data_IF_134352146831
#
_entry.id   IF_134352146831
#
_cell.length_a   1.000
_cell.length_b   1.000
_cell.length_c   1.000
_cell.angle_alpha   90.00
_cell.angle_beta   90.00
_cell.angle_gamma   90.00
#
_symmetry.space_group_name_H-M   'P 1'
#
loop_
_entity.id
_entity.type
_entity.pdbx_description
1 polymer ?
#
# COMPACT_ATOMS: atom_id res chain seq x y z
N UNK A 1 -15.81 31.93 -16.59
CA UNK A 1 -15.51 30.92 -15.58
C UNK A 1 -14.89 29.86 -16.28
N UNK A 2 -14.12 29.33 -15.81
CA UNK A 2 -13.66 27.54 -16.55
C UNK A 2 -13.81 26.95 -15.16
N UNK A 3 -14.95 25.83 -15.33
CA UNK A 3 -14.70 25.27 -14.36
C UNK A 3 -13.50 24.23 -14.70
N UNK A 4 -12.50 23.92 -13.67
CA UNK A 4 -11.20 23.01 -13.44
C UNK A 4 -12.19 21.92 -13.57
N UNK A 5 -11.73 20.65 -14.24
CA UNK A 5 -11.76 19.15 -14.23
C UNK A 5 -11.01 18.70 -13.15
N UNK A 6 -11.30 18.17 -11.73
CA UNK A 6 -10.90 17.27 -10.96
C UNK A 6 -10.36 16.13 -12.17
N UNK A 7 -8.77 15.96 -12.05
CA UNK A 7 -8.63 14.92 -12.65
C UNK A 7 -8.88 13.36 -11.76
N UNK A 8 -9.18 12.44 -12.58
CA UNK A 8 -10.55 11.65 -12.24
C UNK A 8 -9.53 10.58 -11.16
N UNK A 9 -9.46 10.87 -10.11
CA UNK A 9 -9.51 10.11 -9.34
C UNK A 9 -9.85 8.82 -8.93
N UNK A 10 -10.24 7.79 -9.72
CA UNK A 10 -10.95 6.60 -9.92
C UNK A 10 -11.31 6.23 -8.85
N UNK A 11 -12.09 5.95 -7.80
CA UNK A 11 -12.74 5.21 -6.59
C UNK A 11 -12.43 3.34 -7.02
N UNK A 12 -11.14 3.18 -6.08
CA UNK A 12 -11.06 1.84 -6.41
C UNK A 12 -12.32 0.95 -5.74
N UNK A 13 -13.48 0.94 -6.89
CA UNK A 13 -14.67 0.02 -6.15
C UNK A 13 -15.27 -0.83 -7.45
N UNK A 14 -14.59 -1.88 -7.54
CA UNK A 14 -15.40 -3.27 -8.31
C UNK A 14 -14.27 -4.61 -8.14
N UNK A 15 -15.70 -5.45 -7.98
CA UNK A 15 -15.42 -7.18 -7.94
C UNK A 15 -14.60 -7.49 -8.73
N UNK A 16 -13.36 -8.31 -7.69
CA UNK A 16 -12.43 -9.10 -8.87
C UNK A 16 -13.23 -10.15 -9.44
N UNK A 17 -13.74 -10.36 -10.86
CA UNK A 17 -14.04 -11.25 -11.47
C UNK A 17 -12.48 -11.75 -12.50
N UNK A 18 -11.88 -12.65 -12.48
CA UNK A 18 -10.85 -13.55 -13.29
C UNK A 18 -10.55 -14.92 -12.70
N UNK A 19 -10.74 -15.71 -13.77
CA UNK A 19 -10.50 -17.19 -13.97
C UNK A 19 -9.21 -17.23 -13.64
N UNK A 20 -8.34 -16.69 -13.95
CA UNK A 20 -7.02 -17.12 -14.10
C UNK A 20 -6.27 -17.01 -12.85
N UNK A 21 -6.75 -16.06 -11.78
CA UNK A 21 -6.35 -15.88 -10.67
C UNK A 21 -6.64 -17.08 -9.60
N UNK A 22 -7.79 -18.07 -10.07
CA UNK A 22 -7.90 -19.14 -9.34
C UNK A 22 -7.27 -20.14 -9.17
N UNK A 23 -6.41 -20.76 -9.93
CA UNK A 23 -5.71 -21.32 -10.26
C UNK A 23 -3.64 -21.15 -9.25
N UNK A 24 -3.26 -20.16 -9.74
CA UNK A 24 -2.17 -19.44 -8.69
C UNK A 24 -2.61 -18.93 -7.52
N UNK A 25 -3.67 -18.41 -7.36
CA UNK A 25 -4.35 -18.32 -5.22
C UNK A 25 -4.68 -19.50 -4.58
N UNK A 26 -4.86 -20.65 -5.48
CA UNK A 26 -5.05 -22.18 -4.82
C UNK A 26 -4.08 -22.69 -4.16
N UNK A 27 -3.12 -22.79 -5.12
CA UNK A 27 -1.58 -23.41 -4.89
C UNK A 27 -0.86 -22.22 -3.25
N UNK A 28 -0.80 -21.25 -3.82
CA UNK A 28 -0.22 -20.03 -2.56
C UNK A 28 -1.47 -20.55 -0.98
N UNK A 29 -2.45 -20.68 -1.48
CA UNK A 29 -3.35 -20.75 -0.54
C UNK A 29 -3.10 -21.83 0.42
N UNK A 30 -2.99 -23.14 -0.33
CA UNK A 30 -2.44 -24.09 0.14
C UNK A 30 -1.72 -24.36 1.07
N UNK A 31 -0.39 -24.04 0.63
CA UNK A 31 0.74 -23.66 1.05
C UNK A 31 0.68 -22.63 2.38
N UNK A 32 0.16 -21.37 2.39
CA UNK A 32 0.24 -20.44 3.36
C UNK A 32 -1.05 -21.25 4.72
N UNK A 33 -1.80 -21.71 4.37
CA UNK A 33 -2.60 -22.43 5.57
C UNK A 33 -2.02 -23.92 5.98
N UNK A 34 -0.68 -24.63 5.17
CA UNK A 34 -0.02 -25.36 5.89
C UNK A 34 1.17 -24.91 6.89
N UNK A 35 1.82 -23.43 6.51
CA UNK A 35 2.77 -23.09 7.27
C UNK A 35 1.70 -22.45 8.44
N UNK A 36 0.75 -21.76 8.46
CA UNK A 36 -0.17 -21.42 9.55
C UNK A 36 -0.38 -22.66 10.39
N UNK A 37 -0.59 -24.12 9.97
CA UNK A 37 -1.01 -25.29 10.74
C UNK A 37 0.38 -25.53 11.54
N UNK A 38 1.46 -25.84 10.83
CA UNK A 38 2.99 -25.50 11.28
C UNK A 38 3.15 -24.48 12.58
N UNK A 39 2.87 -23.41 12.09
CA UNK A 39 2.91 -22.17 13.40
C UNK A 39 1.78 -22.88 14.50
N UNK A 40 0.89 -22.95 14.26
CA UNK A 40 0.10 -23.50 15.45
C UNK A 40 0.62 -24.62 16.55
N UNK A 41 1.10 -25.72 15.59
CA UNK A 41 1.22 -26.77 16.37
C UNK A 41 2.82 -26.59 17.08
N UNK A 42 3.76 -25.37 16.31
CA UNK A 42 5.33 -24.95 17.08
C UNK A 42 4.54 -24.08 18.15
N UNK A 43 3.58 -24.02 18.39
CA UNK A 43 3.41 -22.31 19.39
C UNK A 43 2.70 -23.34 20.67
N UNK A 44 2.34 -24.54 20.20
CA UNK A 44 1.42 -25.67 21.66
C UNK A 44 2.97 -26.28 22.16
N UNK A 45 4.09 -26.48 21.28
CA UNK A 45 5.61 -26.98 21.72
C UNK A 45 6.43 -25.85 22.55
N UNK A 46 5.60 -24.90 22.59
CA UNK A 46 6.51 -24.01 23.42
C UNK A 46 8.15 -23.55 22.36
N UNK A 47 8.55 -23.41 21.22
CA UNK A 47 9.67 -23.28 20.75
C UNK A 47 9.41 -21.76 19.93
N UNK A 48 10.79 -21.27 20.60
CA UNK A 48 11.13 -19.67 19.93
C UNK A 48 10.77 -19.65 18.72
N UNK A 49 9.77 -18.40 18.25
CA UNK A 49 9.94 -18.48 16.83
C UNK A 49 11.32 -17.72 16.30
N UNK A 50 11.39 -18.61 14.99
CA UNK A 50 12.58 -17.72 14.12
C UNK A 50 11.94 -16.41 13.30
N UNK A 51 13.28 -15.58 14.01
CA UNK A 51 12.99 -14.36 13.52
C UNK A 51 12.62 -13.80 11.87
N UNK A 52 12.10 -14.93 11.11
CA UNK A 52 11.67 -14.92 9.72
C UNK A 52 10.05 -14.97 10.38
N UNK A 53 9.13 -13.42 10.89
CA UNK A 53 7.68 -13.67 10.96
C UNK A 53 7.45 -13.17 9.56
N UNK A 54 6.97 -14.19 8.59
CA UNK A 54 6.41 -13.93 7.39
C UNK A 54 5.35 -12.40 7.56
N UNK A 55 5.59 -11.05 8.01
CA UNK A 55 4.37 -10.26 8.45
C UNK A 55 3.59 -10.15 6.91
N UNK A 56 2.39 -10.57 7.36
CA UNK A 56 1.47 -10.78 6.52
C UNK A 56 0.57 -9.64 6.15
N UNK A 57 1.06 -8.34 5.24
CA UNK A 57 -0.30 -7.33 4.93
C UNK A 57 -1.52 -7.86 4.81
N UNK A 58 -2.43 -6.92 5.21
CA UNK A 58 -3.73 -6.74 4.98
C UNK A 58 -3.75 -5.61 4.27
N UNK A 59 -5.26 -5.85 3.80
CA UNK A 59 -5.53 -4.27 3.60
C UNK A 59 -7.38 -3.78 4.07
N UNK A 60 -7.37 -3.09 4.47
CA UNK A 60 -8.62 -2.39 4.75
C UNK A 60 -8.94 -1.17 4.47
N UNK A 61 -10.15 -1.91 3.55
CA UNK A 61 -10.99 -0.27 3.13
C UNK A 61 -11.54 0.44 3.85
N UNK A 62 -11.55 2.13 3.93
CA UNK A 62 -12.19 3.01 4.87
C UNK A 62 -12.33 4.03 3.98
N UNK A 63 -13.46 5.03 4.88
CA UNK A 63 -13.85 6.25 4.04
C UNK A 63 -12.40 7.16 3.39
N UNK A 64 -12.16 7.65 2.42
CA UNK A 64 -11.27 8.62 1.77
C UNK A 64 -11.12 9.54 2.58
N UNK A 65 -10.27 10.50 3.20
CA UNK A 65 -9.91 11.50 3.68
C UNK A 65 -10.11 10.96 5.52
N UNK A 66 -10.61 9.49 5.62
CA UNK A 66 -10.57 9.20 6.76
C UNK A 66 -9.64 8.21 7.61
N UNK A 67 -8.55 8.12 7.04
CA UNK A 67 -7.59 7.29 6.90
C UNK A 67 -6.83 7.41 8.53
N UNK A 68 -6.70 8.39 9.02
CA UNK A 68 -6.54 7.99 10.23
C UNK A 68 -6.64 8.60 11.46
N UNK A 69 -8.29 8.86 11.12
CA UNK A 69 -9.17 8.95 12.19
C UNK A 69 -8.97 7.03 12.16
N UNK A 70 -9.42 6.51 11.23
CA UNK A 70 -9.71 4.89 11.57
C UNK A 70 -8.60 4.51 12.19
N UNK A 71 -6.93 5.06 11.80
CA UNK A 71 -6.23 4.06 12.22
C UNK A 71 -6.08 4.67 13.53
N UNK A 72 -6.07 5.54 14.20
CA UNK A 72 -6.30 5.69 15.71
C UNK A 72 -7.60 5.14 16.44
N UNK A 73 -8.60 4.78 15.70
CA UNK A 73 -9.68 3.86 16.09
C UNK A 73 -9.13 2.50 16.31
N UNK A 74 -9.20 2.25 15.10
CA UNK A 74 -8.32 1.01 15.41
C UNK A 74 -7.33 0.56 16.66
N UNK A 75 -6.87 1.56 17.11
CA UNK A 75 -5.61 1.29 18.09
C UNK A 75 -6.23 1.72 18.98
N UNK A 76 -6.87 1.98 19.71
CA UNK A 76 -7.87 2.08 20.38
C UNK A 76 -8.47 1.19 20.60
N UNK A 77 -9.16 0.74 20.06
CA UNK A 77 -10.61 -0.09 20.24
C UNK A 77 -9.95 -1.84 20.39
N UNK A 78 -9.17 -2.28 19.11
CA UNK A 78 -8.53 -3.64 19.03
C UNK A 78 -7.15 -3.77 19.53
N UNK A 79 -6.61 -2.54 19.95
CA UNK A 79 -5.01 -2.68 21.01
C UNK A 79 -4.21 -3.29 19.33
N UNK A 80 -3.08 -3.52 20.39
CA UNK A 80 -1.75 -4.23 19.77
C UNK A 80 -1.61 -5.32 20.16
N UNK A 81 -2.90 -6.12 20.34
CA UNK A 81 -2.80 -7.58 20.51
C UNK A 81 -3.06 -8.32 19.10
N UNK A 82 -3.89 -8.16 18.41
CA UNK A 82 -4.24 -8.52 17.58
C UNK A 82 -3.58 -8.18 16.21
N UNK A 83 -2.50 -7.23 16.19
CA UNK A 83 -1.58 -6.26 15.13
C UNK A 83 -0.41 -5.82 14.82
N UNK A 84 0.67 -6.46 14.55
CA UNK A 84 1.54 -5.79 14.62
C UNK A 84 1.78 -4.04 14.74
N UNK A 85 0.97 -4.03 13.29
CA UNK A 85 0.92 -2.44 12.65
C UNK A 85 -0.20 -2.28 12.13
N UNK A 86 -0.77 -1.14 12.05
CA UNK A 86 -1.76 -0.31 11.26
C UNK A 86 -1.01 0.99 10.60
N UNK A 87 -1.25 1.41 9.30
CA UNK A 87 -0.65 2.07 8.97
C UNK A 87 -1.45 2.41 7.44
N UNK A 88 -1.11 3.73 6.50
CA UNK A 88 -1.50 4.33 5.60
C UNK A 88 -0.42 5.11 4.63
N UNK A 89 -0.07 4.58 4.08
CA UNK A 89 1.03 5.21 2.85
C UNK A 89 0.36 6.43 2.32
N UNK A 90 1.93 7.44 3.04
CA UNK A 90 1.61 8.68 2.46
C UNK A 90 2.46 8.83 1.39
N UNK A 91 2.50 10.31 0.43
CA UNK A 91 3.78 10.52 -0.49
C UNK A 91 4.24 12.15 -0.26
N UNK A 92 5.17 12.50 -0.39
CA UNK A 92 5.44 13.75 -0.85
C UNK A 92 5.34 14.28 -2.35
N UNK A 93 5.09 15.41 -2.51
CA UNK A 93 4.90 16.45 -4.07
C UNK A 93 5.41 17.65 -3.87
N UNK A 94 5.27 18.29 -4.67
CA UNK A 94 6.48 19.35 -4.78
C UNK A 94 5.26 20.49 -5.53
N UNK A 95 4.20 21.27 -4.80
CA UNK A 95 3.75 22.47 -5.34
C UNK A 95 3.92 23.37 -5.61
N UNK A 96 3.57 24.25 -6.75
CA UNK A 96 3.96 25.75 -6.91
C UNK A 96 2.44 26.09 -6.34
N UNK A 97 2.89 27.44 -5.55
CA UNK A 97 2.33 28.43 -4.62
C UNK A 97 2.76 29.67 -4.66
N UNK A 98 1.94 30.48 -5.37
CA UNK A 98 2.58 32.01 -5.20
C UNK A 98 4.54 32.16 -5.64
N UNK A 99 4.44 31.53 -6.76
CA UNK A 99 5.98 31.75 -6.89
C UNK A 99 6.95 30.57 -6.39
N UNK A 100 6.65 29.90 -5.42
CA UNK A 100 7.34 29.08 -4.35
C UNK A 100 6.70 27.60 -4.15
N UNK A 101 8.28 27.35 -4.22
CA UNK A 101 7.74 25.47 -4.07
C UNK A 101 8.01 25.01 -2.92
N UNK A 102 6.83 24.10 -2.42
CA UNK A 102 6.88 23.75 -1.42
C UNK A 102 6.34 22.40 -1.49
N UNK A 103 6.88 21.32 -0.44
CA UNK A 103 6.39 19.91 -0.48
C UNK A 103 5.49 19.96 0.29
N UNK A 104 4.49 19.22 -0.28
CA UNK A 104 3.46 18.66 0.45
C UNK A 104 3.34 17.49 0.58
N UNK A 105 2.74 16.88 1.69
CA UNK A 105 2.29 15.31 2.19
C UNK A 105 0.96 15.04 2.04
N UNK A 106 0.65 14.01 1.30
CA UNK A 106 -0.58 13.88 0.24
C UNK A 106 -1.02 11.84 1.17
N UNK A 107 -2.18 11.03 1.12
CA UNK A 107 -2.24 9.79 0.91
C UNK A 107 -2.10 9.58 -0.43
N UNK A 108 -1.40 8.18 -0.42
CA UNK A 108 -0.86 8.15 -1.64
C UNK A 108 -2.27 6.89 -1.99
N UNK A 109 -2.80 6.31 -1.26
CA UNK A 109 -3.72 5.05 -1.46
C UNK A 109 -4.87 5.39 -0.66
N UNK A 110 -5.86 6.75 -1.12
CA UNK A 110 -7.03 6.94 -0.46
C UNK A 110 -7.54 5.81 -0.02
N UNK A 111 -8.60 5.90 0.97
CA UNK A 111 -9.48 4.87 1.61
C UNK A 111 -8.57 3.76 1.87
N UNK A 112 -7.51 3.45 2.10
CA UNK A 112 -6.82 2.34 2.41
C UNK A 112 -6.08 2.32 3.27
N UNK A 113 -5.96 1.35 4.30
CA UNK A 113 -4.89 1.10 5.49
C UNK A 113 -4.98 -0.07 5.17
N UNK A 114 -3.27 -0.51 5.48
CA UNK A 114 -2.96 -1.55 5.90
C UNK A 114 -2.19 -1.97 7.11
N UNK A 115 -2.50 -3.54 7.44
CA UNK A 115 -2.40 -3.90 8.80
C UNK A 115 -1.65 -5.67 8.52
N UNK A 116 -0.91 -5.30 9.64
CA UNK A 116 -0.21 -6.51 9.35
C UNK A 116 0.13 -7.31 10.56
N UNK A 117 -0.28 -8.56 10.27
CA UNK A 117 -0.90 -9.60 11.39
C UNK A 117 -1.44 -11.05 10.62
N UNK A 118 -0.83 -12.12 12.31
CA UNK A 118 -0.81 -13.40 12.00
C UNK A 118 -2.38 -13.86 12.22
N UNK A 119 -3.63 -12.73 12.73
CA UNK A 119 -4.64 -13.30 13.17
C UNK A 119 -5.61 -12.52 12.16
N UNK A 120 -6.01 -12.61 11.09
CA UNK A 120 -6.36 -11.79 10.57
C UNK A 120 -7.98 -12.04 11.03
N UNK A 121 -8.51 -12.97 11.12
CA UNK A 121 -9.65 -13.38 11.17
C UNK A 121 -10.19 -12.80 12.59
N UNK A 122 -9.68 -13.13 13.42
CA UNK A 122 -9.98 -12.17 15.00
C UNK A 122 -10.03 -10.78 14.95
N UNK A 123 -8.72 -9.61 14.02
CA UNK A 123 -9.01 -8.79 14.07
C UNK A 123 -9.71 -8.41 13.07
N UNK A 124 -10.15 -8.83 12.27
CA UNK A 124 -11.68 -8.62 11.73
C UNK A 124 -13.05 -8.89 12.34
N UNK A 125 -13.30 -9.41 13.35
CA UNK A 125 -14.25 -9.72 14.21
C UNK A 125 -14.10 -8.25 14.94
N UNK A 126 -13.06 -8.04 15.56
CA UNK A 126 -13.17 -7.42 16.53
C UNK A 126 -13.18 -5.68 16.05
N UNK A 127 -12.72 -5.45 14.51
CA UNK A 127 -13.07 -4.68 13.57
C UNK A 127 -14.76 -4.24 13.43
N UNK A 128 -15.55 -5.19 13.14
CA UNK A 128 -16.45 -5.53 13.47
C UNK A 128 -17.54 -4.38 14.61
N UNK A 129 -17.00 -4.50 15.60
CA UNK A 129 -17.53 -3.55 16.58
C UNK A 129 -17.62 -2.29 16.37
N UNK A 130 -16.64 -1.82 15.64
CA UNK A 130 -16.13 -0.51 15.37
C UNK A 130 -17.45 0.11 14.07
N UNK A 131 -18.20 0.84 14.76
CA UNK A 131 -19.25 1.42 13.99
C UNK A 131 -19.09 2.29 12.28
N UNK A 132 -17.28 2.63 12.76
CA UNK A 132 -17.04 3.39 11.11
C UNK A 132 -16.08 2.06 10.19
N UNK A 133 -16.13 1.13 10.77
CA UNK A 133 -15.03 -0.02 10.19
C UNK A 133 -15.89 -0.57 8.92
N UNK A 134 -15.56 -0.38 7.69
CA UNK A 134 -16.20 -0.66 5.95
C UNK A 134 -15.72 -2.14 5.83
N UNK A 135 -14.65 -2.61 5.60
CA UNK A 135 -14.00 -3.61 5.54
C UNK A 135 -12.75 -4.05 5.22
N UNK A 136 -12.50 -5.35 5.37
CA UNK A 136 -11.14 -6.32 5.50
C UNK A 136 -11.26 -6.54 3.48
N UNK A 137 -10.53 -6.56 2.92
CA UNK A 137 -10.32 -7.00 1.73
C UNK A 137 -10.47 -8.34 1.78
N UNK A 138 -11.07 -9.11 1.49
CA UNK A 138 -11.52 -10.94 1.15
C UNK A 138 -12.01 -11.27 -0.54
N UNK A 139 -11.33 -12.36 -0.27
CA UNK A 139 -12.35 -13.22 -1.53
C UNK A 139 -14.07 -13.63 -1.13
N UNK A 140 -14.65 -14.07 -2.26
CA UNK A 140 -16.14 -14.70 -1.92
C UNK A 140 -15.77 -15.50 -1.07
N UNK A 141 -15.44 -16.31 -0.82
CA UNK A 141 -15.08 -17.56 0.01
C UNK A 141 -14.52 -16.85 1.38
N UNK A 142 -14.80 -15.39 1.89
CA UNK A 142 -14.54 -15.26 2.74
C UNK A 142 -13.36 -15.17 3.60
N UNK A 143 -12.32 -15.33 2.59
CA UNK A 143 -10.62 -15.95 3.14
C UNK A 143 -9.95 -14.27 3.02
N UNK A 144 -9.52 -13.72 3.81
CA UNK A 144 -8.58 -12.81 3.66
C UNK A 144 -7.59 -12.55 2.80
N UNK A 145 -7.39 -11.35 1.64
CA UNK A 145 -6.49 -11.22 1.07
C UNK A 145 -5.30 -10.28 1.65
N UNK A 146 -4.30 -11.51 1.45
CA UNK A 146 -3.06 -10.82 1.92
C UNK A 146 -2.68 -10.04 0.89
N UNK A 147 -1.89 -8.77 1.01
CA UNK A 147 -1.04 -8.33 0.12
C UNK A 147 0.26 -9.23 -0.71
N UNK A 148 0.45 -9.06 -2.08
CA UNK A 148 1.36 -10.23 -2.57
C UNK A 148 2.57 -10.06 -2.21
N UNK A 149 3.58 -10.51 -2.21
CA UNK A 149 4.92 -11.02 -1.79
C UNK A 149 5.77 -9.44 -2.59
N UNK A 150 5.30 -9.72 -3.80
CA UNK A 150 5.89 -9.03 -5.07
C UNK A 150 5.26 -7.69 -4.91
N UNK A 151 4.09 -7.35 -4.23
CA UNK A 151 3.21 -6.06 -4.09
C UNK A 151 3.91 -5.32 -2.71
N UNK A 152 4.20 -6.14 -1.94
CA UNK A 152 4.49 -5.68 -0.51
C UNK A 152 5.60 -5.21 -0.38
N UNK A 153 6.69 -6.29 -1.30
CA UNK A 153 8.21 -5.84 -2.30
C UNK A 153 7.86 -3.80 -2.61
N UNK A 154 7.13 -4.01 -3.62
CA UNK A 154 7.23 -2.99 -4.38
C UNK A 154 6.48 -1.86 -3.43
N UNK A 155 5.75 -1.65 -2.25
CA UNK A 155 5.37 -0.95 -1.39
C UNK A 155 6.37 -0.36 -0.02
N UNK A 156 7.09 -1.85 0.15
CA UNK A 156 8.30 -1.45 1.07
C UNK A 156 9.73 -0.59 0.39
N UNK A 157 10.03 -1.01 -1.06
CA UNK A 157 10.81 -0.72 -1.97
C UNK A 157 10.87 1.27 -1.90
N UNK A 158 9.39 1.31 -2.11
CA UNK A 158 8.94 2.76 -2.21
C UNK A 158 9.20 3.58 -0.83
N UNK A 159 8.87 2.79 0.14
CA UNK A 159 9.13 3.71 1.46
C UNK A 159 10.23 4.03 1.77
N UNK A 160 11.55 3.07 1.72
CA UNK A 160 12.20 2.84 1.76
C UNK A 160 12.90 2.71 3.41
N UNK A 161 12.01 2.34 4.13
CA UNK A 161 12.46 2.27 5.43
C UNK A 161 12.13 3.64 6.17
N UNK A 162 11.71 4.43 5.59
CA UNK A 162 10.83 6.13 6.14
C UNK A 162 9.91 5.54 7.56
N UNK A 163 10.13 5.77 8.38
CA UNK A 163 9.39 5.73 10.23
C UNK A 163 8.01 6.56 9.73
N UNK A 164 7.79 7.23 9.35
CA UNK A 164 6.71 7.73 8.70
C UNK A 164 5.55 7.39 8.21
N UNK A 165 5.71 6.25 7.27
CA UNK A 165 5.16 5.90 5.58
C UNK A 165 5.44 6.81 4.21
N UNK A 166 6.38 7.41 4.95
CA UNK A 166 5.93 8.76 3.69
C UNK A 166 6.90 8.13 2.34
N UNK A 167 6.24 8.16 1.45
CA UNK A 167 7.27 7.62 -0.24
C UNK A 167 7.37 9.15 -0.29
N UNK A 168 9.14 9.25 -0.15
CA UNK A 168 10.05 10.78 0.03
C UNK A 168 9.96 11.17 -1.67
N UNK A 169 10.47 12.07 -1.97
CA UNK A 169 10.77 12.72 -3.54
C UNK A 169 11.85 11.72 -3.94
N UNK A 170 11.97 11.98 -5.14
CA UNK A 170 13.18 10.78 -5.95
C UNK A 170 13.91 11.76 -6.05
N UNK A 171 15.33 11.73 -6.01
CA UNK A 171 16.08 12.85 -6.49
C UNK A 171 16.62 12.49 -8.20
N UNK A 172 16.31 13.17 -9.13
CA UNK A 172 16.05 12.65 -10.66
C UNK A 172 17.43 13.23 -11.46
N UNK A 173 17.90 13.12 -12.65
CA UNK A 173 18.74 13.63 -13.31
C UNK A 173 18.40 13.59 -13.93
N UNK A 174 18.32 15.24 -14.95
CA UNK A 174 17.48 14.76 -16.84
C UNK A 174 18.72 15.25 -18.03
N UNK A 175 18.67 14.87 -18.65
CA UNK A 175 19.92 14.67 -19.77
C UNK A 175 19.24 16.35 -20.44
N UNK A 176 19.74 16.37 -21.79
CA UNK A 176 19.85 17.58 -23.03
C UNK A 176 18.19 17.66 -23.23
N UNK A 177 17.60 16.18 -23.57
CA UNK A 177 15.98 16.10 -24.24
C UNK A 177 15.31 15.85 -23.12
N UNK A 178 15.76 16.31 -21.99
CA UNK A 178 14.60 16.01 -20.14
C UNK A 178 14.09 14.32 -20.61
N UNK A 179 14.85 13.70 -20.52
CA UNK A 179 15.17 12.33 -20.19
C UNK A 179 15.33 11.87 -18.83
N UNK A 180 14.71 10.89 -18.16
CA UNK A 180 15.38 10.60 -16.42
C UNK A 180 16.96 9.68 -17.31
N UNK A 181 17.56 10.09 -16.69
CA UNK A 181 18.90 9.50 -16.90
C UNK A 181 19.18 8.28 -15.45
N UNK A 182 19.08 8.88 -14.53
CA UNK A 182 19.33 8.53 -12.85
C UNK A 182 17.94 8.83 -12.35
N UNK A 183 17.87 8.18 -11.46
CA UNK A 183 17.05 8.47 -10.38
C UNK A 183 17.64 7.68 -9.03
N UNK A 184 17.44 8.10 -7.74
CA UNK A 184 17.56 8.13 -6.30
C UNK A 184 16.69 8.40 -5.68
N UNK A 185 16.50 7.21 -4.29
CA UNK A 185 15.35 6.66 -3.71
C UNK A 185 14.05 6.23 -4.12
N UNK A 186 12.61 6.24 -3.87
CA UNK A 186 11.85 5.51 -4.02
C UNK A 186 11.79 5.59 -5.75
N UNK A 187 12.18 6.17 -6.59
CA UNK A 187 11.86 5.62 -8.06
C UNK A 187 13.24 4.61 -8.57
N UNK A 188 14.06 4.58 -7.65
CA UNK A 188 15.37 4.26 -8.55
C UNK A 188 15.30 2.57 -8.87
N UNK A 189 14.49 1.98 -8.40
CA UNK A 189 14.05 0.58 -9.20
C UNK A 189 12.88 0.49 -10.11
N UNK A 190 12.29 1.96 -10.27
CA UNK A 190 11.44 1.65 -11.15
C UNK A 190 11.63 2.76 -12.65
N UNK A 191 12.39 3.15 -12.80
CA UNK A 191 13.23 4.10 -13.81
C UNK A 191 12.37 3.49 -15.48
N UNK A 192 12.44 2.65 -15.47
CA UNK A 192 11.80 1.35 -16.57
C UNK A 192 10.34 1.29 -16.72
N UNK A 193 9.73 1.46 -15.17
CA UNK A 193 8.25 1.20 -15.35
C UNK A 193 7.62 2.87 -15.30
N UNK A 194 8.19 3.72 -16.34
CA UNK A 194 7.67 5.49 -16.28
C UNK A 194 6.46 5.29 -17.68
N UNK A 195 5.69 5.66 -17.06
CA UNK A 195 4.72 5.54 -18.43
C UNK A 195 4.02 7.19 -17.89
N UNK A 196 4.33 8.28 -17.60
CA UNK A 196 4.47 9.02 -17.76
C UNK A 196 4.90 9.95 -17.05
N UNK A 197 5.60 10.92 -17.60
CA UNK A 197 6.63 12.36 -17.53
C UNK A 197 5.95 13.37 -17.24
N UNK A 198 6.12 14.13 -15.90
CA UNK A 198 5.39 15.98 -16.06
C UNK A 198 6.18 16.32 -15.27
N UNK A 199 7.69 16.35 -15.23
CA UNK A 199 8.96 16.97 -15.07
C UNK A 199 8.97 18.62 -14.26
N UNK A 200 7.84 19.16 -14.96
CA UNK A 200 7.24 20.75 -14.35
C UNK A 200 6.34 20.97 -13.29
N UNK A 201 5.75 19.43 -13.50
CA UNK A 201 4.81 19.32 -12.40
C UNK A 201 5.57 18.74 -10.99
N UNK A 202 6.85 18.28 -11.11
CA UNK A 202 7.54 17.01 -10.58
C UNK A 202 7.45 16.31 -9.74
N UNK A 203 6.45 15.63 -11.04
CA UNK A 203 5.97 14.10 -10.58
C UNK A 203 6.46 13.12 -11.91
N UNK A 204 6.39 11.64 -11.65
CA UNK A 204 6.52 10.62 -12.64
C UNK A 204 4.72 9.76 -12.49
N UNK A 205 4.72 9.11 -13.26
CA UNK A 205 3.65 7.90 -12.99
C UNK A 205 4.12 6.58 -13.59
N UNK A 206 3.85 5.73 -12.72
CA UNK A 206 4.35 4.35 -13.06
C UNK A 206 3.16 3.20 -13.02
N UNK A 207 3.47 2.72 -13.66
CA UNK A 207 2.78 1.10 -13.79
C UNK A 207 2.86 0.18 -13.09
N UNK A 208 2.26 -0.35 -12.29
CA UNK A 208 2.48 -1.34 -10.84
C UNK A 208 1.09 -2.22 -10.99
N UNK A 209 1.55 -3.46 -10.61
CA UNK A 209 0.60 -4.10 -10.59
C UNK A 209 0.22 -4.11 -8.42
N UNK A 210 -0.84 -3.70 -7.86
CA UNK A 210 -1.42 -3.52 -6.81
C UNK A 210 -2.81 -4.28 -6.60
N UNK A 211 -2.92 -5.13 -5.62
CA UNK A 211 -4.25 -6.12 -5.16
C UNK A 211 -4.80 -6.69 -6.34
N UNK A 212 -4.01 -7.60 -7.20
CA UNK A 212 -4.43 -8.12 -8.17
C UNK A 212 -4.72 -7.48 -9.95
N UNK A 213 -4.96 -5.85 -9.75
CA UNK A 213 -4.94 -5.08 -10.69
C UNK A 213 -3.67 -3.80 -10.86
N UNK A 214 -3.74 -3.67 -12.84
CA UNK A 214 -2.99 -2.82 -13.09
C UNK A 214 -3.03 -1.16 -12.86
N UNK A 215 -2.47 -0.43 -11.97
CA UNK A 215 -2.26 0.60 -11.59
C UNK A 215 -1.60 1.64 -11.87
N UNK A 216 -2.05 2.95 -12.10
CA UNK A 216 -0.77 3.90 -12.47
C UNK A 216 -0.73 4.87 -11.31
N UNK A 217 0.54 4.87 -10.22
CA UNK A 217 0.92 5.22 -9.03
C UNK A 217 1.92 6.82 -9.46
N UNK A 218 1.70 7.85 -8.85
CA UNK A 218 2.17 9.09 -8.70
C UNK A 218 3.54 8.71 -7.96
N UNK A 219 4.53 9.51 -7.90
CA UNK A 219 5.76 9.45 -7.51
C UNK A 219 6.50 10.95 -7.54
N UNK A 220 6.45 12.13 -6.73
CA UNK A 220 7.15 12.99 -6.41
C UNK A 220 8.62 12.63 -6.89
N UNK A 221 8.72 13.81 -7.66
CA UNK A 221 10.47 13.84 -8.05
C UNK A 221 10.95 15.16 -7.54
N UNK A 222 12.26 15.11 -7.51
CA UNK A 222 13.26 16.79 -7.56
C UNK A 222 14.24 16.53 -8.45
N UNK A 223 14.05 17.29 -9.09
CA UNK A 223 15.60 17.89 -10.44
C UNK A 223 16.48 18.50 -9.58
N UNK A 224 17.36 17.39 -10.14
CA UNK A 224 18.37 18.22 -9.25
C UNK A 224 19.66 18.06 -10.56
#
# INVERSE_FOLDING_TARGET
>A
MRKKKADDIVPIVETVRNEDCRKKGKKGIRERNREQRRNRDRLRSGEAYPSDRNDMWYVIQVTTGKEEEMRLLIEREAGHVLYERCFYIKRERIWRRDGQCIVHVETMFPGYLFVITDQPKELYWRLKEIPQFTKMLRTEDEIFLSVADDERKFLENLLNGDKEDIVRLSKVKLDEKKEIVSAEGPLEHYVGNIVKKKTRLRYVMIDVVLFGKKRTVLIGIDVI
#
